data_IF_457956557284
#
_entry.id   IF_457956557284
#
_cell.length_a   1.000
_cell.length_b   1.000
_cell.length_c   1.000
_cell.angle_alpha   90.00
_cell.angle_beta   90.00
_cell.angle_gamma   90.00
#
_symmetry.space_group_name_H-M   'P 1'
#
loop_
_entity.id
_entity.type
_entity.pdbx_description
1 polymer ?
#
# COMPACT_ATOMS: atom_id res chain seq x y z
N UNK A 1 -8.19 -1.66 5.13
CA UNK A 1 -8.54 -1.03 3.74
C UNK A 1 -9.35 0.32 4.84
N UNK A 2 -10.30 -0.06 5.35
CA UNK A 2 -11.40 1.49 5.49
C UNK A 2 -10.27 2.90 6.12
N UNK A 3 -9.22 2.34 6.94
CA UNK A 3 -8.23 3.33 7.65
C UNK A 3 -7.16 3.86 5.87
N UNK A 4 -7.25 3.01 5.23
CA UNK A 4 -6.55 3.17 4.38
C UNK A 4 -7.49 4.32 3.60
N UNK A 5 -8.53 4.29 2.96
CA UNK A 5 -9.53 4.87 2.78
C UNK A 5 -9.33 6.38 3.44
N UNK A 6 -9.44 6.29 4.46
CA UNK A 6 -9.28 7.48 5.62
C UNK A 6 -8.60 8.27 5.14
N UNK A 7 -6.90 8.41 4.46
CA UNK A 7 -6.17 8.82 4.94
C UNK A 7 -4.70 8.05 5.47
N UNK A 8 -5.50 7.16 6.15
CA UNK A 8 -4.00 6.51 6.99
C UNK A 8 -3.66 6.01 5.60
N UNK A 9 -2.03 4.97 6.52
CA UNK A 9 -1.57 4.12 5.85
C UNK A 9 -1.36 2.94 5.99
N UNK A 10 -2.56 1.71 5.46
CA UNK A 10 -2.84 0.40 5.84
C UNK A 10 -1.60 -0.75 4.73
N UNK A 11 -0.57 -1.11 6.01
CA UNK A 11 0.32 -2.20 5.52
C UNK A 11 -0.34 -4.04 5.45
N UNK A 12 -0.50 -4.43 4.56
CA UNK A 12 -1.25 -5.83 4.80
C UNK A 12 -0.61 -6.95 3.85
N UNK A 13 0.11 -7.60 5.21
CA UNK A 13 1.12 -9.03 4.05
C UNK A 13 0.04 -10.15 3.85
N UNK A 14 0.31 -10.89 2.95
CA UNK A 14 -0.22 -11.70 1.98
C UNK A 14 0.64 -12.79 0.98
N UNK A 15 0.06 -13.71 0.94
CA UNK A 15 1.04 -15.31 0.26
C UNK A 15 0.61 -14.83 -1.01
N UNK A 16 1.20 -14.49 -2.30
CA UNK A 16 0.49 -14.76 -3.33
C UNK A 16 1.58 -15.96 -4.24
N UNK A 17 0.95 -16.80 -4.97
CA UNK A 17 1.59 -18.12 -5.52
C UNK A 17 2.48 -19.18 -4.14
N UNK A 18 2.61 -18.50 -3.44
CA UNK A 18 2.77 -19.29 -1.83
C UNK A 18 4.16 -18.54 -1.63
N UNK A 19 4.35 -17.33 -2.59
CA UNK A 19 5.59 -16.32 -2.36
C UNK A 19 5.12 -15.22 -1.33
N UNK A 20 5.82 -14.95 -0.33
CA UNK A 20 5.71 -13.71 0.53
C UNK A 20 5.47 -12.50 0.06
N UNK A 21 4.57 -11.69 0.42
CA UNK A 21 4.22 -10.28 -0.07
C UNK A 21 3.47 -9.25 0.85
N UNK A 22 3.98 -7.87 0.38
CA UNK A 22 2.80 -6.97 1.34
C UNK A 22 2.33 -5.82 0.10
N UNK A 23 1.10 -5.34 0.64
CA UNK A 23 0.79 -3.92 -0.10
C UNK A 23 0.90 -3.12 0.85
N UNK A 24 1.15 -1.75 0.69
CA UNK A 24 1.18 -0.70 1.42
C UNK A 24 0.27 0.40 0.47
N UNK A 25 -0.47 0.37 1.34
CA UNK A 25 -1.62 1.22 0.38
C UNK A 25 -1.99 2.49 1.15
N UNK A 26 -2.71 3.93 0.38
CA UNK A 26 -3.78 4.81 1.03
C UNK A 26 -4.29 5.17 -0.16
N UNK A 27 -5.36 5.91 0.18
CA UNK A 27 -6.30 6.87 -0.81
C UNK A 27 -5.72 8.20 -0.34
N UNK A 28 -4.54 8.79 0.64
CA UNK A 28 -3.75 9.64 0.00
C UNK A 28 -2.58 9.28 0.00
N UNK A 29 -1.93 10.22 -1.42
CA UNK A 29 -0.83 9.81 -1.84
C UNK A 29 0.28 10.65 -1.48
N UNK A 30 -0.22 11.54 -0.75
CA UNK A 30 0.99 12.33 0.05
C UNK A 30 1.76 12.18 1.31
N UNK A 31 0.76 11.45 2.32
CA UNK A 31 0.56 10.70 3.03
C UNK A 31 1.38 9.82 3.16
N UNK A 32 1.14 8.31 1.87
CA UNK A 32 2.06 7.27 1.50
C UNK A 32 3.02 7.51 1.33
N UNK A 33 3.45 8.48 0.41
CA UNK A 33 5.14 9.19 0.00
C UNK A 33 5.80 9.42 1.01
N UNK A 34 5.03 10.26 2.06
CA UNK A 34 6.04 10.49 3.35
C UNK A 34 6.28 8.94 4.26
N UNK A 35 5.49 7.99 3.71
CA UNK A 35 6.19 6.50 4.83
C UNK A 35 6.79 5.93 3.70
N UNK A 36 6.38 5.89 2.41
CA UNK A 36 7.57 5.59 1.31
C UNK A 36 8.35 6.49 1.60
N UNK A 37 9.03 7.45 1.93
CA UNK A 37 10.54 7.64 2.04
C UNK A 37 10.95 7.23 3.60
N UNK A 38 10.29 7.13 4.54
CA UNK A 38 10.97 6.46 5.40
C UNK A 38 11.32 4.88 5.68
N UNK A 39 10.56 4.22 4.59
CA UNK A 39 10.82 2.65 4.43
C UNK A 39 11.59 2.76 2.87
N UNK A 40 12.45 3.60 2.59
CA UNK A 40 13.09 3.59 1.10
C UNK A 40 12.68 3.59 0.35
N UNK A 41 10.81 3.34 0.26
CA UNK A 41 10.42 3.12 -1.38
C UNK A 41 10.82 4.18 -2.22
N UNK A 42 10.68 3.77 -3.27
CA UNK A 42 10.70 4.88 -4.45
C UNK A 42 9.59 5.28 -5.06
N UNK A 43 8.76 6.37 -5.19
CA UNK A 43 8.31 7.29 -5.57
C UNK A 43 7.64 6.34 -6.72
N UNK A 44 8.64 6.35 -8.30
CA UNK A 44 8.28 5.54 -9.55
C UNK A 44 7.87 4.10 -9.24
N UNK A 45 7.95 3.38 -8.45
CA UNK A 45 6.96 2.03 -7.93
C UNK A 45 5.41 2.03 -7.71
N UNK A 46 5.30 3.47 -7.24
CA UNK A 46 3.56 3.82 -6.78
C UNK A 46 2.47 3.26 -7.83
N UNK A 47 1.96 2.38 -7.36
CA UNK A 47 0.94 2.10 -8.37
C UNK A 47 -0.64 3.31 -8.40
N UNK A 48 -1.40 3.43 -9.49
CA UNK A 48 -2.37 3.82 -8.92
C UNK A 48 -3.62 2.75 -9.46
N UNK A 49 -4.29 2.54 -8.35
CA UNK A 49 -5.35 1.22 -8.51
C UNK A 49 -6.36 2.08 -7.05
N UNK A 50 -7.89 2.33 -7.72
CA UNK A 50 -8.58 2.19 -7.01
C UNK A 50 -9.35 1.14 -6.13
N UNK A 51 -9.30 1.88 -5.02
CA UNK A 51 -9.95 0.85 -3.80
C UNK A 51 -11.84 0.68 -3.84
N UNK A 52 -12.06 -0.46 -3.71
CA UNK A 52 -13.98 -0.56 -3.73
C UNK A 52 -14.19 0.27 -2.27
N UNK A 53 -14.69 1.61 -2.01
CA UNK A 53 -15.27 1.56 -0.40
C UNK A 53 -16.13 0.38 0.24
N UNK A 54 -16.26 -0.10 1.10
CA UNK A 54 -17.05 -1.16 1.25
C UNK A 54 -18.53 -0.12 2.02
N UNK A 55 -18.12 0.76 2.33
CA UNK A 55 -19.35 1.67 3.23
C UNK A 55 -20.28 2.15 2.23
N UNK A 56 -19.74 2.70 0.97
CA UNK A 56 -20.45 3.22 0.06
C UNK A 56 -20.44 2.12 -1.86
N UNK A 57 -19.62 1.27 -1.70
CA UNK A 57 -19.23 1.06 -2.87
C UNK A 57 -19.07 1.76 -3.97
N UNK A 58 -18.74 2.52 -3.26
CA UNK A 58 -17.93 3.31 -4.20
C UNK A 58 -16.41 3.37 -4.87
N UNK A 59 -15.81 3.45 -5.92
CA UNK A 59 -14.13 3.51 -6.30
C UNK A 59 -13.69 4.95 -5.76
N UNK A 60 -12.71 5.09 -4.77
CA UNK A 60 -11.70 5.65 -4.23
C UNK A 60 -10.20 5.92 -5.00
N UNK A 61 -10.05 7.01 -5.53
CA UNK A 61 -8.76 6.62 -5.84
C UNK A 61 -7.55 6.44 -4.52
N UNK A 62 -6.42 5.28 -4.98
CA UNK A 62 -5.95 4.84 -4.06
C UNK A 62 -4.53 4.52 -4.75
N UNK A 63 -3.15 4.72 -4.05
CA UNK A 63 -2.15 4.07 -4.31
C UNK A 63 -1.23 2.75 -3.73
N UNK A 64 -0.69 2.30 -3.99
CA UNK A 64 -0.02 0.72 -3.62
C UNK A 64 1.19 0.70 -4.00
N UNK A 65 2.25 0.47 -3.10
CA UNK A 65 3.48 -0.42 -3.21
C UNK A 65 2.99 -2.02 -3.40
N UNK A 66 3.54 -2.90 -4.02
CA UNK A 66 3.84 -4.48 -3.94
C UNK A 66 4.75 -4.83 -3.56
N UNK A 67 5.22 -5.54 -2.62
CA UNK A 67 6.77 -5.93 -2.17
C UNK A 67 6.63 -7.08 -1.67
N UNK A 68 8.00 -7.39 -2.32
CA UNK A 68 8.13 -8.59 -2.65
C UNK A 68 9.56 -8.93 -2.39
N UNK A 69 10.59 -10.05 -1.63
CA UNK A 69 11.25 -10.32 -1.58
C UNK A 69 12.67 -9.50 -0.81
N UNK A 70 13.22 -8.87 -1.38
CA UNK A 70 14.46 -8.19 -0.55
C UNK A 70 13.50 -6.87 -0.17
N UNK A 71 12.57 -6.21 -0.83
CA UNK A 71 11.87 -5.18 -0.78
C UNK A 71 10.60 -5.42 1.12
N UNK A 72 10.16 -6.41 0.65
CA UNK A 72 9.46 -7.23 1.90
C UNK A 72 10.24 -7.35 3.58
N UNK A 73 11.66 -7.89 3.34
CA UNK A 73 12.46 -8.28 4.36
C UNK A 73 12.66 -7.04 4.98
N UNK A 74 13.12 -5.58 4.13
CA UNK A 74 13.45 -4.74 5.00
C UNK A 74 12.15 -3.94 5.63
N UNK A 75 11.29 -4.71 5.94
CA UNK A 75 9.94 -4.29 6.69
C UNK A 75 10.14 -4.56 7.76
N UNK A 76 10.90 -6.05 7.93
CA UNK A 76 10.79 -6.81 9.04
C UNK A 76 12.02 -6.68 10.24
N UNK A 77 12.84 -5.99 10.13
CA UNK A 77 13.67 -4.75 10.85
C UNK A 77 14.75 -6.04 11.83
#
# INVERSE_FOLDING_TARGET
MCFALDGGVWLHRHCLHGEPMAHVVSSDRDTLLAVGRALDLQPAWLQYKPLKDPRTGQRVPAWHWDLWGERLRRLDG
#
